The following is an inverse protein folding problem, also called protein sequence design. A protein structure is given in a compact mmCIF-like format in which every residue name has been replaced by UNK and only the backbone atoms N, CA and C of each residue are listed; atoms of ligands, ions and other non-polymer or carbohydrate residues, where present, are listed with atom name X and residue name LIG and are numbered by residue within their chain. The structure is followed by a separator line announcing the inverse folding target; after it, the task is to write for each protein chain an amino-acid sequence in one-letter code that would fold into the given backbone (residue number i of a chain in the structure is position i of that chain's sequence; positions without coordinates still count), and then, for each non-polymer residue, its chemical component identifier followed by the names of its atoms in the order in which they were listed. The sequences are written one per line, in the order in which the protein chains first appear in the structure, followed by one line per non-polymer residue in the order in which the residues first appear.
data_IF_750690600267
#
_entry.id   IF_750690600267
#
_cell.length_a   1.000
_cell.length_b   1.000
_cell.length_c   1.000
_cell.angle_alpha   90.00
_cell.angle_beta   90.00
_cell.angle_gamma   90.00
#
_symmetry.space_group_name_H-M   'P 1'
#
loop_
_entity.id
_entity.type
_entity.pdbx_description
1 polymer ?
#
# COMPACT_ATOMS: atom_id res chain seq x y z
N UNK A 1 -25.94 -14.65 -3.61
CA UNK A 1 -25.72 -13.57 -5.01
C UNK A 1 -24.99 -12.79 -4.72
N UNK A 2 -23.72 -11.77 -5.55
CA UNK A 2 -23.64 -10.43 -5.31
C UNK A 2 -24.68 -10.05 -5.90
N UNK A 3 -24.48 -8.70 -5.18
CA UNK A 3 -25.95 -7.34 -5.07
C UNK A 3 -24.37 -6.20 -6.26
N UNK A 4 -25.21 -5.29 -6.84
CA UNK A 4 -24.66 -3.95 -7.56
C UNK A 4 -23.84 -3.31 -6.77
N UNK A 5 -24.67 -2.76 -4.90
CA UNK A 5 -24.01 -2.93 -4.44
C UNK A 5 -22.98 -3.01 -3.55
N UNK A 6 -22.76 -3.92 -3.65
CA UNK A 6 -21.47 -4.86 -3.07
C UNK A 6 -19.80 -4.40 -3.58
N UNK A 7 -20.25 -3.82 -5.00
CA UNK A 7 -19.45 -3.08 -6.12
C UNK A 7 -18.67 -2.07 -5.18
N UNK A 8 -20.17 -1.02 -5.39
CA UNK A 8 -19.90 0.39 -4.59
C UNK A 8 -19.28 0.26 -3.32
N UNK A 9 -20.04 -0.76 -2.49
CA UNK A 9 -18.89 -1.04 -0.82
C UNK A 9 -17.80 -1.43 -1.06
N UNK A 10 -17.26 -2.32 -2.25
CA UNK A 10 -16.04 -2.27 -2.28
C UNK A 10 -15.15 -0.93 -2.84
N UNK A 11 -15.72 -0.03 -4.04
CA UNK A 11 -14.94 1.00 -3.89
C UNK A 11 -14.61 1.82 -2.60
N UNK A 12 -15.60 1.80 -1.94
CA UNK A 12 -15.60 2.56 -0.41
C UNK A 12 -14.46 1.94 0.68
N UNK A 13 -14.49 0.46 0.40
CA UNK A 13 -13.29 -0.14 1.44
C UNK A 13 -12.42 -0.12 0.86
N UNK A 14 -11.63 0.25 -0.13
CA UNK A 14 -10.82 0.30 -0.87
C UNK A 14 -10.54 -1.16 -1.73
N UNK A 15 -11.45 -2.11 -1.90
CA UNK A 15 -11.15 -3.29 -2.84
C UNK A 15 -11.37 -2.67 -3.97
N UNK A 16 -10.97 -2.19 -4.82
CA UNK A 16 -10.89 -0.72 -5.77
C UNK A 16 -10.97 -2.17 -7.28
N UNK A 17 -10.09 -3.24 -7.31
CA UNK A 17 -9.99 -4.18 -8.28
C UNK A 17 -11.41 -4.78 -8.56
N UNK A 18 -11.77 -5.25 -7.26
CA UNK A 18 -13.09 -6.24 -7.17
C UNK A 18 -14.55 -4.91 -7.82
N UNK A 19 -14.26 -3.72 -7.28
CA UNK A 19 -15.16 -2.26 -8.03
C UNK A 19 -14.99 -2.45 -9.49
N UNK A 20 -13.96 -2.77 -10.20
CA UNK A 20 -13.57 -2.68 -11.39
C UNK A 20 -14.35 -3.98 -12.32
N UNK A 21 -15.01 -4.83 -11.38
CA UNK A 21 -15.25 -5.86 -12.05
C UNK A 21 -17.08 -5.61 -12.21
N UNK A 22 -17.41 -4.70 -11.90
CA UNK A 22 -19.35 -4.71 -12.16
C UNK A 22 -19.35 -4.80 -13.77
N UNK A 23 -18.34 -4.22 -14.38
CA UNK A 23 -19.12 -4.22 -15.78
C UNK A 23 -19.05 -6.31 -15.81
N UNK A 24 -18.05 -6.75 -15.66
CA UNK A 24 -18.17 -8.04 -15.88
C UNK A 24 -19.16 -9.09 -15.50
N UNK A 25 -19.72 -8.12 -13.75
CA UNK A 25 -21.18 -8.72 -12.90
C UNK A 25 -22.59 -8.30 -14.15
N UNK A 26 -22.40 -7.24 -14.36
CA UNK A 26 -24.17 -7.02 -14.87
C UNK A 26 -23.86 -7.79 -16.49
N UNK A 27 -22.40 -7.83 -17.21
CA UNK A 27 -22.79 -8.86 -18.72
C UNK A 27 -23.35 -10.11 -18.20
N UNK A 28 -22.63 -11.16 -16.62
CA UNK A 28 -22.82 -12.49 -16.56
C UNK A 28 -24.57 -12.58 -15.92
N UNK A 29 -24.67 -11.31 -15.40
CA UNK A 29 -26.50 -11.17 -14.94
C UNK A 29 -27.53 -11.03 -16.17
N UNK A 30 -27.25 -10.46 -16.86
CA UNK A 30 -27.96 -10.57 -18.18
C UNK A 30 -27.82 -11.57 -19.74
N UNK A 31 -26.42 -12.41 -19.41
CA UNK A 31 -25.70 -12.78 -20.45
C UNK A 31 -27.43 -14.52 -20.62
N UNK A 32 -27.78 -14.72 -19.81
CA UNK A 32 -28.74 -16.10 -19.74
C UNK A 32 -29.85 -15.49 -20.84
N UNK A 33 -30.39 -14.55 -20.91
CA UNK A 33 -31.24 -13.21 -21.07
C UNK A 33 -30.96 -13.10 -22.98
N UNK A 34 -29.59 -13.82 -23.49
CA UNK A 34 -29.14 -13.37 -24.75
C UNK A 34 -28.66 -14.67 -25.15
N UNK A 35 -28.87 -14.96 -26.48
CA UNK A 35 -27.75 -15.63 -27.04
C UNK A 35 -26.51 -15.55 -27.51
N UNK A 36 -26.66 -14.29 -27.78
CA UNK A 36 -24.96 -13.59 -28.61
C UNK A 36 -24.42 -13.10 -26.80
N UNK A 37 -23.21 -12.94 -26.93
CA UNK A 37 -22.68 -12.40 -26.30
C UNK A 37 -23.41 -10.65 -25.90
N UNK A 38 -23.16 -10.24 -24.30
CA UNK A 38 -23.28 -9.00 -24.27
C UNK A 38 -22.59 -7.50 -24.73
N UNK A 39 -23.12 -7.50 -25.82
CA UNK A 39 -21.72 -6.46 -26.34
C UNK A 39 -21.51 -4.75 -25.58
N UNK A 40 -20.70 -3.88 -26.37
CA UNK A 40 -20.37 -2.81 -25.17
C UNK A 40 -21.31 -2.09 -25.03
N UNK A 41 -22.52 -1.92 -26.70
CA UNK A 41 -23.74 -0.96 -26.69
C UNK A 41 -24.22 -1.34 -25.96
N UNK A 42 -24.59 -2.90 -25.74
CA UNK A 42 -25.62 -3.35 -24.57
C UNK A 42 -25.49 -2.87 -22.69
N UNK A 43 -24.12 -3.21 -22.95
CA UNK A 43 -23.72 -3.63 -21.49
C UNK A 43 -23.61 -2.14 -20.80
N UNK A 44 -23.46 -0.86 -21.28
CA UNK A 44 -23.20 0.42 -21.21
C UNK A 44 -25.11 1.01 -20.13
N UNK A 45 -25.93 0.96 -21.18
CA UNK A 45 -26.76 0.99 -20.49
C UNK A 45 -27.38 -0.14 -19.51
N UNK A 46 -27.00 -1.08 -19.34
CA UNK A 46 -27.48 -1.99 -18.38
C UNK A 46 -26.56 -1.58 -17.40
N UNK A 47 -25.29 -1.16 -17.19
CA UNK A 47 -24.70 -0.84 -16.34
C UNK A 47 -25.09 0.09 -15.35
N UNK A 48 -25.30 1.25 -16.35
CA UNK A 48 -26.35 2.38 -15.74
C UNK A 48 -27.12 2.11 -15.01
N UNK A 49 -28.46 1.02 -15.31
CA UNK A 49 -29.33 1.19 -15.14
C UNK A 49 -29.44 -0.17 -13.68
N UNK A 50 -28.43 -0.66 -13.56
CA UNK A 50 -28.26 -1.61 -12.08
C UNK A 50 -27.31 -0.59 -11.12
N UNK A 51 -26.37 0.37 -11.84
CA UNK A 51 -25.75 1.13 -10.91
C UNK A 51 -26.18 2.50 -10.16
N UNK A 52 -27.05 2.92 -11.14
CA UNK A 52 -28.58 3.79 -10.58
C UNK A 52 -29.34 3.47 -9.58
N UNK A 53 -29.64 2.00 -9.36
CA UNK A 53 -30.67 1.12 -7.98
C UNK A 53 -29.48 1.36 -6.98
N UNK A 54 -28.27 1.39 -7.04
CA UNK A 54 -27.46 1.86 -6.13
C UNK A 54 -27.73 2.80 -4.99
N UNK A 55 -26.78 3.22 -4.14
CA UNK A 55 -26.20 4.41 -3.12
C UNK A 55 -24.86 5.13 -3.77
N UNK A 56 -24.71 4.83 -4.70
CA UNK A 56 -23.18 5.73 -5.33
C UNK A 56 -23.81 6.91 -5.79
N UNK A 57 -22.68 7.94 -5.20
CA UNK A 57 -22.93 9.47 -5.13
C UNK A 57 -21.56 10.56 -5.20
N UNK A 58 -21.97 11.78 -5.51
CA UNK A 58 -20.54 12.02 -5.42
C UNK A 58 -19.74 12.17 -4.24
N UNK A 59 -19.99 11.73 -3.08
CA UNK A 59 -19.39 11.48 -1.96
C UNK A 59 -17.92 9.98 -2.65
N UNK A 60 -18.44 9.38 -3.57
CA UNK A 60 -17.42 8.20 -3.60
C UNK A 60 -16.45 8.57 -4.95
N UNK A 61 -16.48 10.02 -5.54
CA UNK A 61 -15.55 10.36 -6.70
C UNK A 61 -14.34 10.45 -5.89
N UNK A 62 -13.89 10.54 -5.14
CA UNK A 62 -12.23 10.68 -4.15
C UNK A 62 -11.67 9.14 -4.19
N UNK A 63 -12.78 8.01 -4.42
CA UNK A 63 -12.10 6.82 -4.40
C UNK A 63 -12.02 6.79 -5.86
N UNK A 64 -12.83 6.73 -6.58
CA UNK A 64 -12.91 7.28 -8.24
C UNK A 64 -11.44 7.68 -8.69
N UNK A 65 -11.69 8.86 -8.18
CA UNK A 65 -10.32 9.69 -8.92
C UNK A 65 -9.01 9.31 -7.92
N UNK A 66 -8.66 8.07 -6.66
CA UNK A 66 -7.72 7.30 -6.62
C UNK A 66 -7.40 6.46 -7.27
N UNK A 67 -8.30 5.52 -7.27
CA UNK A 67 -8.35 4.34 -8.33
C UNK A 67 -7.94 4.53 -9.60
N UNK A 68 -7.72 5.94 -10.19
CA UNK A 68 -7.48 6.35 -11.80
C UNK A 68 -6.60 7.00 -11.62
N UNK A 69 -6.08 7.14 -10.72
CA UNK A 69 -4.76 7.49 -10.97
C UNK A 69 -3.62 6.68 -10.46
N UNK A 70 -3.96 5.74 -9.34
CA UNK A 70 -3.23 5.10 -8.88
C UNK A 70 -2.89 3.92 -10.29
N UNK A 71 -3.83 3.79 -11.06
CA UNK A 71 -3.57 2.89 -12.66
C UNK A 71 -2.86 3.73 -13.62
N UNK A 72 -3.13 4.87 -13.42
CA UNK A 72 -2.46 5.88 -14.46
C UNK A 72 -1.12 5.97 -13.61
N UNK A 73 -0.71 5.89 -12.95
CA UNK A 73 1.07 5.50 -12.49
C UNK A 73 1.09 4.31 -12.62
N UNK A 74 0.79 3.37 -13.17
CA UNK A 74 1.27 2.18 -13.31
C UNK A 74 1.23 1.99 -15.28
N UNK A 75 1.78 2.40 -15.65
CA UNK A 75 1.73 2.49 -17.26
C UNK A 75 1.28 0.87 -17.80
N UNK A 76 1.38 -0.16 -17.36
CA UNK A 76 1.60 -1.52 -17.72
C UNK A 76 -0.25 -1.75 -17.69
N UNK A 77 -1.04 -1.32 -16.36
CA UNK A 77 -1.75 -1.75 -15.92
C UNK A 77 -2.99 -0.85 -16.91
N UNK A 78 -3.36 0.44 -16.98
CA UNK A 78 -3.54 1.02 -17.74
C UNK A 78 -3.55 1.07 -19.16
N UNK A 79 -2.29 -0.04 -20.07
CA UNK A 79 -2.87 0.43 -21.09
C UNK A 79 -3.04 -1.47 -21.78
N UNK A 80 -3.62 -2.63 -20.42
CA UNK A 80 -4.01 -3.33 -20.19
C UNK A 80 -5.66 -3.18 -19.90
N UNK A 81 -6.17 -4.76 -20.09
CA UNK A 81 -7.37 -4.76 -19.15
C UNK A 81 -7.71 -4.05 -18.29
N UNK A 82 -7.20 -3.86 -16.95
CA UNK A 82 -7.30 -2.77 -16.18
C UNK A 82 -7.68 -1.51 -16.67
N UNK A 83 -6.90 -1.00 -17.68
CA UNK A 83 -7.31 0.51 -18.27
C UNK A 83 -8.80 0.23 -18.58
N UNK A 84 -8.82 -0.64 -19.65
CA UNK A 84 -10.68 -0.63 -20.39
C UNK A 84 -11.42 -0.81 -19.28
N UNK A 85 -11.53 -1.91 -18.60
CA UNK A 85 -12.64 -1.86 -16.84
C UNK A 85 -12.21 -0.38 -16.42
N UNK A 86 -11.45 0.19 -15.62
CA UNK A 86 -11.57 1.72 -15.47
C UNK A 86 -12.51 2.64 -16.92
N UNK A 87 -11.50 2.72 -17.60
CA UNK A 87 -12.66 3.54 -18.62
C UNK A 87 -14.02 3.23 -18.53
N UNK A 88 -14.39 1.62 -18.77
CA UNK A 88 -15.83 1.34 -18.66
C UNK A 88 -16.36 2.10 -17.44
N UNK A 89 -15.52 1.80 -16.03
CA UNK A 89 -16.44 2.22 -14.81
C UNK A 89 -16.42 3.88 -14.78
N UNK A 90 -15.31 4.07 -15.30
CA UNK A 90 -15.36 5.87 -15.09
C UNK A 90 -16.77 6.57 -15.80
N UNK A 91 -17.44 5.85 -17.31
CA UNK A 91 -18.03 6.15 -17.92
C UNK A 91 -19.34 5.65 -17.29
N UNK A 92 -19.60 4.78 -16.76
CA UNK A 92 -21.04 4.14 -15.95
C UNK A 92 -21.19 4.65 -14.79
N UNK A 93 -20.02 5.27 -13.89
CA UNK A 93 -20.33 5.84 -13.07
C UNK A 93 -20.48 7.52 -13.26
N UNK A 94 -19.88 8.02 -14.13
CA UNK A 94 -20.40 9.79 -14.29
C UNK A 94 -21.90 9.63 -15.15
N UNK A 95 -22.09 8.91 -15.98
CA UNK A 95 -23.67 8.89 -16.33
C UNK A 95 -24.72 8.31 -15.47
N UNK A 96 -24.57 7.90 -14.65
CA UNK A 96 -25.64 7.82 -12.96
C UNK A 96 -25.17 8.77 -12.42
N UNK A 97 -24.14 9.44 -12.05
CA UNK A 97 -23.93 10.30 -11.32
C UNK A 97 -24.80 11.77 -11.75
N UNK A 98 -24.75 11.78 -13.51
CA UNK A 98 -25.29 12.85 -14.14
C UNK A 98 -27.11 12.46 -14.45
N UNK A 99 -27.49 11.20 -14.25
CA UNK A 99 -28.72 10.61 -14.20
C UNK A 99 -29.48 10.60 -13.48
N UNK A 100 -28.83 10.60 -12.18
CA UNK A 100 -28.97 10.78 -10.33
C UNK A 100 -29.91 12.69 -10.09
N UNK A 101 -29.44 13.30 -11.29
CA UNK A 101 -29.84 14.79 -11.41
C UNK A 101 -31.02 14.79 -11.57
N UNK A 102 -31.89 13.61 -12.52
CA UNK A 102 -33.41 13.05 -12.83
C UNK A 102 -34.45 13.46 -12.11
N UNK A 103 -35.00 14.33 -11.82
CA UNK A 103 -36.60 14.13 -10.86
C UNK A 103 -37.09 12.83 -11.07
N UNK A 104 -37.18 12.21 -12.77
CA UNK A 104 -37.84 11.24 -13.15
C UNK A 104 -37.17 9.67 -13.06
N UNK A 105 -35.76 9.72 -12.32
CA UNK A 105 -35.28 8.77 -12.23
C UNK A 105 -36.36 7.49 -11.65
N UNK A 106 -36.49 8.03 -10.44
CA UNK A 106 -36.78 7.18 -9.27
C UNK A 106 -37.87 6.67 -10.00
N UNK A 107 -38.90 7.13 -10.70
CA UNK A 107 -40.36 6.49 -11.35
C UNK A 107 -39.70 5.62 -12.60
N UNK A 108 -38.90 6.10 -13.24
CA UNK A 108 -38.28 5.27 -14.07
C UNK A 108 -37.69 3.84 -14.23
N UNK A 109 -37.09 3.97 -13.01
CA UNK A 109 -36.29 3.12 -12.59
C UNK A 109 -37.44 2.09 -12.24
N UNK A 110 -38.59 2.51 -11.08
CA UNK A 110 -39.22 1.67 -10.28
C UNK A 110 -40.23 1.07 -11.46
N UNK A 111 -40.71 1.71 -12.52
CA UNK A 111 -41.33 1.50 -13.49
C UNK A 111 -40.38 0.40 -14.84
N UNK A 112 -39.16 0.04 -14.40
CA UNK A 112 -38.73 -0.70 -15.76
C UNK A 112 -37.98 -2.17 -14.53
N UNK A 113 -38.33 -3.06 -15.56
CA UNK A 113 -38.43 -4.36 -14.95
C UNK A 113 -37.54 -5.36 -15.87
N UNK A 114 -36.50 -6.04 -15.59
CA UNK A 114 -35.69 -6.90 -16.54
C UNK A 114 -35.61 -8.10 -16.34
N UNK A 115 -36.34 -9.12 -16.26
CA UNK A 115 -36.50 -10.68 -15.70
C UNK A 115 -36.69 -11.69 -17.03
N UNK A 116 -36.32 -11.01 -18.29
CA UNK A 116 -36.77 -12.23 -19.28
C UNK A 116 -36.33 -11.28 -20.84
N UNK A 117 -35.71 -12.16 -21.71
CA UNK A 117 -35.49 -11.23 -23.35
C UNK A 117 -36.10 -11.09 -23.47
N UNK A 118 -37.80 -10.90 -23.78
CA UNK A 118 -38.58 -9.48 -24.18
C UNK A 118 -38.35 -8.22 -23.65
N UNK A 119 -38.01 -8.54 -21.98
CA UNK A 119 -38.14 -7.15 -21.37
C UNK A 119 -37.04 -6.81 -21.47
N UNK A 120 -35.36 -7.50 -21.73
CA UNK A 120 -34.31 -6.97 -21.89
C UNK A 120 -34.39 -6.19 -23.60
N UNK A 121 -35.05 -6.86 -24.53
CA UNK A 121 -34.94 -6.51 -25.68
C UNK A 121 -35.65 -4.80 -26.01
N UNK A 122 -37.19 -5.13 -25.16
CA UNK A 122 -37.57 -3.47 -24.88
C UNK A 122 -37.04 -2.71 -24.13
N UNK A 123 -36.16 -2.84 -22.97
CA UNK A 123 -35.21 -1.92 -22.87
C UNK A 123 -34.10 -0.98 -23.59
N UNK A 124 -33.60 -2.27 -24.36
CA UNK A 124 -32.74 -2.00 -24.98
C UNK A 124 -32.65 -1.10 -26.43
N UNK A 125 -34.08 -0.76 -26.33
CA UNK A 125 -34.42 -0.07 -27.29
C UNK A 125 -34.12 1.55 -27.25
N UNK A 126 -33.93 2.21 -28.49
CA UNK A 126 -33.19 3.71 -28.21
C UNK A 126 -34.84 4.43 -27.80
N UNK A 127 -35.75 4.44 -27.87
CA UNK A 127 -37.14 5.27 -27.66
C UNK A 127 -37.40 4.35 -25.96
N UNK A 128 -36.62 3.37 -25.48
CA UNK A 128 -37.37 3.29 -23.74
C UNK A 128 -37.14 4.45 -22.96
N UNK A 129 -38.03 4.30 -21.99
CA UNK A 129 -38.39 5.53 -20.94
C UNK A 129 -36.40 5.96 -20.47
N UNK A 130 -35.90 4.43 -20.07
CA UNK A 130 -34.68 4.76 -19.60
C UNK A 130 -33.45 5.46 -20.71
N UNK A 131 -33.74 4.98 -22.02
CA UNK A 131 -32.88 5.29 -22.98
C UNK A 131 -32.71 6.68 -23.02
N UNK A 132 -33.83 7.13 -23.18
CA UNK A 132 -34.60 8.73 -23.27
C UNK A 132 -34.12 9.22 -21.77
N UNK A 133 -34.22 9.42 -20.73
CA UNK A 133 -33.50 9.34 -19.36
C UNK A 133 -31.80 9.14 -19.85
N UNK A 134 -31.22 8.35 -20.23
CA UNK A 134 -30.01 8.79 -20.31
C UNK A 134 -29.46 9.70 -21.55
N UNK A 135 -30.09 9.70 -22.39
CA UNK A 135 -30.29 10.78 -23.71
C UNK A 135 -30.01 12.29 -23.25
N UNK A 136 -31.09 12.59 -22.24
CA UNK A 136 -31.09 14.28 -21.51
C UNK A 136 -30.43 14.32 -20.61
N UNK A 137 -29.60 13.15 -20.01
CA UNK A 137 -28.56 13.79 -18.89
C UNK A 137 -26.90 13.34 -19.56
N UNK A 138 -26.92 13.12 -20.87
CA UNK A 138 -25.47 12.72 -21.42
C UNK A 138 -24.50 13.46 -21.41
N UNK A 139 -25.16 14.40 -21.62
CA UNK A 139 -23.78 15.63 -21.60
C UNK A 139 -23.59 16.24 -20.51
N UNK A 140 -24.34 16.23 -19.57
CA UNK A 140 -24.06 16.45 -18.23
C UNK A 140 -23.07 15.30 -17.36
N UNK A 141 -22.49 14.13 -17.90
CA UNK A 141 -21.77 13.13 -17.36
C UNK A 141 -20.04 13.65 -17.52
N UNK A 142 -20.17 14.40 -18.49
CA UNK A 142 -18.65 15.64 -18.99
C UNK A 142 -17.87 15.58 -17.42
N UNK A 143 -18.91 16.75 -17.11
CA UNK A 143 -18.40 17.37 -15.93
C UNK A 143 -17.85 16.43 -14.51
N UNK A 144 -18.27 14.85 -14.40
CA UNK A 144 -18.13 13.38 -13.69
C UNK A 144 -16.78 13.50 -14.11
N UNK A 145 -16.92 12.76 -15.83
CA UNK A 145 -15.54 12.84 -15.69
C UNK A 145 -14.23 13.44 -15.52
N UNK A 146 -14.93 14.65 -16.01
CA UNK A 146 -13.65 15.45 -15.50
C UNK A 146 -13.06 15.44 -14.40
N UNK A 147 -13.83 15.45 -13.25
CA UNK A 147 -13.93 15.60 -11.67
C UNK A 147 -12.93 14.27 -11.41
N UNK A 148 -13.75 12.89 -11.86
CA UNK A 148 -13.04 11.65 -11.40
C UNK A 148 -11.80 11.13 -11.79
N UNK A 149 -11.38 12.02 -13.12
CA UNK A 149 -10.24 11.76 -13.65
C UNK A 149 -9.27 12.98 -13.58
N UNK A 150 -9.16 14.04 -12.92
CA UNK A 150 -8.34 14.89 -12.54
C UNK A 150 -7.07 14.39 -11.89
N UNK A 151 -5.79 14.27 -12.77
CA UNK A 151 -4.70 14.09 -12.39
C UNK A 151 -3.86 14.42 -11.21
N UNK A 152 -3.32 13.64 -10.12
CA UNK A 152 -2.90 14.00 -8.79
C UNK A 152 -1.59 13.78 -9.48
N UNK A 153 -0.44 14.62 -8.57
CA UNK A 153 0.47 14.38 -8.88
C UNK A 153 1.32 13.14 -7.61
N UNK A 154 2.49 12.26 -8.33
CA UNK A 154 2.63 11.45 -7.24
C UNK A 154 2.81 11.63 -5.75
N UNK A 155 3.07 12.80 -5.31
CA UNK A 155 3.51 13.27 -4.13
C UNK A 155 2.32 13.33 -3.45
N UNK A 156 1.03 14.04 -3.93
CA UNK A 156 -0.22 13.59 -3.41
C UNK A 156 -1.22 11.89 -3.26
N UNK A 157 -0.85 11.59 -4.52
CA UNK A 157 -1.72 10.12 -4.32
C UNK A 157 -0.64 9.33 -2.77
N UNK A 158 0.68 9.27 -3.15
CA UNK A 158 1.60 8.74 -1.66
C UNK A 158 0.87 9.52 -0.28
N UNK A 159 0.36 10.60 -0.45
CA UNK A 159 -0.35 11.15 0.89
C UNK A 159 -1.58 10.20 0.98
N UNK A 160 -2.43 10.26 -0.11
CA UNK A 160 -3.53 9.93 0.14
C UNK A 160 -3.30 8.15 0.60
N UNK A 161 -2.55 7.57 0.16
CA UNK A 161 -2.28 5.99 0.70
C UNK A 161 -1.82 5.98 2.46
N UNK A 162 -0.61 7.44 2.81
CA UNK A 162 -0.81 7.84 3.86
C UNK A 162 -1.52 7.87 4.63
N UNK A 163 -2.67 8.37 4.43
CA UNK A 163 -3.80 9.04 5.36
C UNK A 163 -4.95 8.09 4.98
N UNK A 164 -4.83 6.71 4.75
CA UNK A 164 -6.02 5.53 3.99
C UNK A 164 -5.75 4.75 5.55
N UNK A 165 -6.68 4.58 6.51
CA UNK A 165 -7.21 3.94 7.70
C UNK A 165 -6.83 2.69 7.47
N UNK A 166 -6.01 1.80 8.42
CA UNK A 166 -5.52 0.60 8.15
C UNK A 166 -6.52 -0.04 7.51
N UNK A 167 -7.36 -0.52 7.52
CA UNK A 167 -8.66 -1.73 6.88
C UNK A 167 -8.93 -1.47 5.37
N UNK A 168 -8.67 0.30 5.39
CA UNK A 168 -8.64 0.48 3.99
C UNK A 168 -7.61 -0.23 3.08
N UNK A 169 -6.51 0.83 3.23
CA UNK A 169 -5.06 0.06 3.18
C UNK A 169 -4.95 -1.61 3.37
N UNK A 170 -4.98 -2.36 4.30
CA UNK A 170 -4.83 -3.98 4.07
C UNK A 170 -5.86 -4.40 2.96
N UNK A 171 -6.96 -3.67 2.79
CA UNK A 171 -8.05 -4.49 1.35
C UNK A 171 -6.78 -3.94 -0.10
N UNK A 172 -6.39 -2.33 -0.32
CA UNK A 172 -5.72 -2.67 -1.37
C UNK A 172 -4.54 -3.34 -1.21
N UNK A 173 -3.95 -3.61 -0.12
CA UNK A 173 -2.51 -4.42 -0.04
C UNK A 173 -2.45 -6.06 -0.60
N UNK A 174 -4.20 -6.61 -0.15
CA UNK A 174 -4.48 -7.93 -0.26
C UNK A 174 -4.92 -8.01 -2.26
N UNK A 175 -5.40 -6.93 -2.35
CA UNK A 175 -5.74 -6.75 -3.91
C UNK A 175 -4.73 -6.60 -5.07
N UNK A 176 -3.38 -5.97 -4.43
CA UNK A 176 -2.14 -5.66 -4.82
C UNK A 176 -1.31 -6.85 -4.84
N UNK A 177 -1.64 -7.91 -3.83
CA UNK A 177 -0.89 -9.45 -3.68
C UNK A 177 -1.73 -10.32 -4.39
N UNK A 178 -2.61 -10.14 -4.56
CA UNK A 178 -3.02 -11.12 -5.61
C UNK A 178 -2.78 -10.29 -6.89
N UNK A 179 -2.78 -9.40 -7.32
CA UNK A 179 -2.72 -8.43 -8.60
C UNK A 179 -1.08 -9.26 -9.19
N UNK A 180 0.19 -9.21 -8.03
CA UNK A 180 1.05 -9.28 -8.04
C UNK A 180 1.39 -10.99 -8.62
N UNK A 181 0.90 -11.84 -7.57
CA UNK A 181 1.04 -13.39 -8.10
C UNK A 181 0.20 -13.47 -9.75
N UNK A 182 -0.72 -12.62 -9.73
CA UNK A 182 -1.62 -13.56 -11.17
C UNK A 182 -0.49 -12.45 -12.40
N UNK A 183 0.40 -11.53 -12.56
CA UNK A 183 1.31 -10.78 -13.02
C UNK A 183 2.37 -12.06 -13.12
N UNK A 184 3.24 -12.77 -12.23
CA UNK A 184 4.16 -13.08 -11.82
C UNK A 184 3.84 -14.13 -12.60
N UNK A 185 3.06 -14.94 -12.91
CA UNK A 185 2.68 -16.24 -13.69
C UNK A 185 2.46 -16.07 -15.36
N UNK A 186 2.38 -14.62 -15.68
CA UNK A 186 2.40 -14.06 -16.63
C UNK A 186 4.37 -13.37 -17.09
N UNK A 187 4.89 -14.00 -16.28
CA UNK A 187 6.22 -12.93 -15.95
C UNK A 187 6.46 -11.76 -16.14
N UNK A 188 5.23 -10.86 -15.62
CA UNK A 188 5.32 -9.78 -15.31
C UNK A 188 6.07 -9.17 -13.82
N UNK A 189 7.06 -8.30 -13.64
CA UNK A 189 7.43 -8.23 -12.16
C UNK A 189 6.47 -6.45 -12.07
N UNK A 190 6.07 -7.09 -10.96
CA UNK A 190 4.94 -5.68 -10.41
C UNK A 190 5.84 -5.47 -9.21
N UNK A 191 6.35 -3.97 -8.95
CA UNK A 191 6.58 -3.75 -7.72
C UNK A 191 5.64 -2.32 -7.47
N UNK A 192 5.23 -1.53 -6.48
CA UNK A 192 4.17 -0.44 -6.28
C UNK A 192 5.73 0.31 -4.77
N UNK A 193 6.04 1.28 -5.34
CA UNK A 193 6.92 2.10 -4.31
C UNK A 193 6.33 2.78 -3.50
N UNK A 194 5.04 3.08 -3.58
CA UNK A 194 3.94 4.29 -2.97
C UNK A 194 3.64 3.52 -1.78
N UNK A 195 2.80 1.91 -1.85
CA UNK A 195 2.85 1.04 -1.23
C UNK A 195 3.78 0.57 0.09
N UNK A 196 5.34 0.36 -0.99
CA UNK A 196 6.07 -0.36 -0.10
C UNK A 196 6.48 0.73 0.96
N UNK A 197 6.58 2.34 0.82
CA UNK A 197 6.44 2.93 2.09
C UNK A 197 6.22 2.90 3.38
N UNK A 198 4.66 2.38 3.67
CA UNK A 198 4.03 1.80 4.54
C UNK A 198 4.09 0.58 5.48
N UNK A 199 4.61 0.07 4.48
CA UNK A 199 4.79 -1.47 4.35
C UNK A 199 6.93 -1.85 5.26
N UNK A 200 7.29 -0.73 4.50
CA UNK A 200 8.69 -0.63 5.22
C UNK A 200 9.00 0.20 6.57
N UNK A 201 7.63 1.40 6.57
CA UNK A 201 7.70 1.48 8.25
C UNK A 201 7.59 1.13 9.13
N UNK A 202 6.10 -0.03 8.86
CA UNK A 202 5.80 -1.08 9.79
C UNK A 202 6.37 -2.03 10.18
N UNK A 203 7.33 -2.70 8.74
CA UNK A 203 8.62 -3.54 9.23
C UNK A 203 9.90 -3.04 9.92
N UNK A 204 9.96 -1.77 10.11
CA UNK A 204 10.91 -1.13 10.99
C UNK A 204 10.22 -0.88 12.42
N UNK A 205 9.08 -0.42 12.54
CA UNK A 205 8.11 -0.44 13.77
C UNK A 205 8.54 -1.86 14.56
N UNK A 206 7.97 -2.80 13.86
CA UNK A 206 8.34 -4.00 14.47
C UNK A 206 9.29 -5.07 14.62
N UNK A 207 10.28 -4.59 13.91
CA UNK A 207 11.93 -4.39 14.31
C UNK A 207 12.41 -4.10 15.30
N UNK A 208 12.50 -2.46 15.53
CA UNK A 208 12.63 -1.25 16.86
C UNK A 208 11.66 -1.94 18.15
N UNK A 209 10.50 -2.75 17.66
CA UNK A 209 9.93 -3.16 19.45
C UNK A 209 10.38 -4.59 19.40
N UNK A 210 10.55 -5.59 19.22
CA UNK A 210 11.32 -6.59 18.97
C UNK A 210 12.70 -6.88 19.07
N UNK A 211 13.33 -5.17 19.03
CA UNK A 211 14.68 -5.17 19.76
C UNK A 211 14.68 -4.35 20.87
N UNK A 212 13.85 -3.90 21.31
CA UNK A 212 13.70 -2.90 22.72
C UNK A 212 12.98 -4.57 23.12
N UNK A 213 11.99 -5.47 23.06
CA UNK A 213 11.88 -6.70 23.80
C UNK A 213 13.20 -7.39 24.37
N UNK A 214 14.05 -7.61 23.18
CA UNK A 214 15.28 -8.37 23.43
C UNK A 214 16.14 -7.81 24.67
N UNK A 215 16.11 -6.48 24.35
CA UNK A 215 17.17 -5.19 25.34
C UNK A 215 16.89 -5.11 26.70
N UNK A 216 15.18 -5.34 27.19
CA UNK A 216 14.38 -5.62 28.26
C UNK A 216 14.67 -7.06 28.96
N UNK A 217 14.34 -8.07 28.16
CA UNK A 217 14.87 -9.35 28.56
C UNK A 217 16.41 -9.38 29.03
N UNK A 218 17.13 -8.96 28.64
CA UNK A 218 18.60 -9.02 28.85
C UNK A 218 18.72 -7.99 30.03
N UNK A 219 18.42 -6.69 30.20
CA UNK A 219 18.39 -6.00 31.61
C UNK A 219 17.54 -6.68 33.16
N UNK A 220 16.69 -7.51 32.52
CA UNK A 220 15.88 -8.33 33.61
C UNK A 220 17.28 -9.69 34.13
N UNK A 221 17.49 -9.88 32.86
CA UNK A 221 18.79 -11.24 33.21
C UNK A 221 19.80 -10.50 34.16
N UNK A 222 20.22 -9.43 34.13
CA UNK A 222 21.39 -8.72 34.46
C UNK A 222 20.87 -8.19 35.69
N UNK A 223 19.71 -8.20 36.31
CA UNK A 223 19.47 -8.04 37.67
C UNK A 223 18.83 -6.73 37.37
N UNK A 224 18.28 -6.04 36.30
CA UNK A 224 17.64 -4.45 36.40
C UNK A 224 16.08 -5.17 35.97
N UNK A 225 15.74 -4.39 37.42
CA UNK A 225 14.04 -4.38 37.71
C UNK A 225 13.52 -3.24 36.59
N UNK A 226 12.26 -3.72 36.22
CA UNK A 226 11.57 -2.58 35.77
C UNK A 226 9.91 -2.57 36.65
N UNK A 227 9.38 -1.33 37.13
CA UNK A 227 8.34 -1.17 38.05
C UNK A 227 7.46 -1.35 37.40
N UNK A 228 5.92 -1.55 37.64
CA UNK A 228 4.75 -1.73 36.99
C UNK A 228 4.42 -0.63 36.12
N UNK A 229 4.75 0.89 36.25
CA UNK A 229 4.34 1.48 35.75
C UNK A 229 5.94 1.76 34.29
N UNK A 230 6.70 0.98 33.86
CA UNK A 230 7.72 0.63 33.05
C UNK A 230 8.89 1.29 33.52
N UNK A 231 9.21 1.92 34.77
CA UNK A 231 10.28 2.59 35.15
C UNK A 231 11.62 1.36 35.21
N UNK A 232 12.92 1.96 35.23
CA UNK A 232 13.75 0.97 35.55
C UNK A 232 14.52 1.34 36.89
N UNK A 233 14.47 0.10 37.76
CA UNK A 233 14.56 0.08 39.13
C UNK A 233 15.52 -0.52 39.73
N UNK A 234 17.18 0.47 39.77
CA UNK A 234 18.42 0.03 40.21
C UNK A 234 18.93 0.11 41.46
N UNK A 235 18.55 -1.12 42.18
CA UNK A 235 18.79 -1.77 43.01
C UNK A 235 20.11 -1.12 43.95
N UNK A 236 21.33 -1.24 43.03
CA UNK A 236 22.58 -0.89 43.14
C UNK A 236 23.06 -0.14 42.03
N UNK A 237 24.53 0.61 41.86
CA UNK A 237 25.15 1.32 40.59
C UNK A 237 25.58 0.36 40.14
N UNK A 238 24.99 0.57 38.64
CA UNK A 238 25.13 -0.24 37.67
C UNK A 238 26.61 -0.71 37.17
N UNK A 239 27.12 -1.33 36.52
CA UNK A 239 27.84 -1.78 36.50
C UNK A 239 28.78 -1.18 34.97
N UNK A 240 29.45 -1.06 34.24
CA UNK A 240 29.79 -0.47 32.98
C UNK A 240 28.81 -0.92 31.86
N UNK A 241 29.26 -2.57 32.07
CA UNK A 241 28.07 -3.24 31.54
C UNK A 241 26.97 -3.49 31.24
N UNK A 242 26.03 -2.96 32.24
CA UNK A 242 24.74 -2.70 32.39
C UNK A 242 24.45 -1.61 32.21
N UNK A 243 25.24 -0.43 32.32
CA UNK A 243 25.06 1.24 32.17
C UNK A 243 25.29 0.86 30.22
N UNK A 244 25.97 0.43 29.90
CA UNK A 244 25.50 -0.08 28.30
C UNK A 244 24.81 -0.26 27.69
N UNK A 245 23.98 -0.95 28.19
CA UNK A 245 22.66 -2.05 27.89
C UNK A 245 21.46 -1.14 28.30
N UNK A 246 21.73 -0.37 29.31
CA UNK A 246 20.48 0.85 30.03
C UNK A 246 20.52 1.52 28.85
N UNK A 247 22.04 2.29 28.52
CA UNK A 247 21.72 3.27 27.07
C UNK A 247 21.32 3.07 25.96
N UNK A 248 21.46 1.65 25.90
CA UNK A 248 20.53 1.04 24.53
C UNK A 248 19.22 0.66 24.67
N UNK A 249 19.31 0.53 25.45
CA UNK A 249 17.63 0.19 25.69
C UNK A 249 16.98 1.54 25.67
N UNK A 250 17.10 2.63 26.46
CA UNK A 250 16.85 3.80 26.77
C UNK A 250 16.40 4.54 25.15
N UNK A 251 17.30 4.33 24.17
CA UNK A 251 17.68 5.18 23.29
C UNK A 251 16.34 4.39 22.38
N UNK A 252 16.37 2.91 22.31
CA UNK A 252 15.35 1.91 21.43
C UNK A 252 14.22 2.49 22.17
N UNK A 253 14.08 2.57 23.14
CA UNK A 253 12.52 3.08 23.90
C UNK A 253 12.03 4.36 23.22
N UNK A 254 12.84 4.75 23.50
CA UNK A 254 12.58 6.35 23.38
C UNK A 254 12.27 6.65 22.11
N UNK A 255 12.87 5.69 21.16
CA UNK A 255 12.47 5.62 19.23
C UNK A 255 11.48 4.35 18.95
N UNK A 256 10.96 3.73 19.97
CA UNK A 256 9.99 2.75 19.12
C UNK A 256 8.58 4.06 19.61
N UNK A 257 9.02 4.84 20.89
CA UNK A 257 7.52 5.48 21.50
C UNK A 257 7.55 6.78 20.19
N UNK A 258 8.66 7.33 19.95
CA UNK A 258 8.31 8.41 18.65
C UNK A 258 7.86 7.87 17.56
N UNK A 259 8.63 6.58 17.05
CA UNK A 259 7.38 6.41 15.65
C UNK A 259 6.73 5.56 15.85
N UNK A 260 5.90 5.31 17.02
CA UNK A 260 4.75 4.09 16.97
C UNK A 260 3.55 4.61 16.36
N UNK A 261 3.18 6.06 16.34
CA UNK A 261 1.46 6.69 15.14
C UNK A 261 2.18 6.95 13.72
N UNK A 262 3.48 6.73 13.63
CA UNK A 262 4.07 7.49 12.23
C UNK A 262 3.19 6.06 11.32
N UNK A 263 2.73 6.54 10.25
CA UNK A 263 2.49 5.68 8.78
C UNK A 263 3.87 5.47 7.96
N UNK A 264 4.33 6.73 7.74
CA UNK A 264 5.70 6.69 6.93
C UNK A 264 6.40 7.47 7.49
N UNK A 265 7.82 6.88 7.57
CA UNK A 265 9.07 7.89 7.89
C UNK A 265 9.62 8.94 6.69
N UNK A 266 9.31 10.21 7.60
CA UNK A 266 9.93 11.37 6.47
C UNK A 266 11.48 11.37 6.61
N UNK A 267 12.51 11.97 6.10
CA UNK A 267 13.72 12.32 5.98
C UNK A 267 14.12 11.95 7.17
N UNK A 268 13.58 13.38 8.22
CA UNK A 268 13.96 13.29 9.33
C UNK A 268 13.73 12.16 10.01
N UNK A 269 12.85 11.30 10.29
CA UNK A 269 12.76 9.88 11.16
C UNK A 269 13.38 8.76 10.98
N UNK A 270 14.07 8.96 9.21
CA UNK A 270 15.11 7.66 8.77
C UNK A 270 16.50 8.18 9.66
N UNK A 271 16.89 9.78 9.75
CA UNK A 271 17.98 10.45 10.22
C UNK A 271 17.96 9.95 11.72
N UNK A 272 17.01 10.26 12.53
CA UNK A 272 16.66 10.04 13.93
C UNK A 272 16.66 8.53 14.12
N UNK A 273 16.51 7.57 13.20
CA UNK A 273 16.51 5.97 13.70
C UNK A 273 18.14 5.44 13.10
N UNK A 274 18.79 6.10 12.04
CA UNK A 274 20.07 6.17 12.11
C UNK A 274 21.26 6.70 13.17
N UNK A 275 20.81 7.62 14.03
CA UNK A 275 21.59 8.23 14.87
C UNK A 275 21.28 7.01 16.44
N UNK A 276 20.17 6.95 16.56
CA UNK A 276 19.85 5.75 17.63
C UNK A 276 20.71 4.62 17.61
N UNK A 277 20.62 4.08 16.08
CA UNK A 277 21.68 2.93 15.96
C UNK A 277 22.99 3.08 16.02
N UNK A 278 23.57 4.12 15.75
CA UNK A 278 24.87 4.68 16.46
C UNK A 278 25.03 4.65 17.76
N UNK A 279 24.11 5.21 18.12
CA UNK A 279 24.53 5.44 19.67
C UNK A 279 24.48 3.93 20.32
N UNK A 280 23.59 2.97 19.71
CA UNK A 280 23.51 1.61 20.45
C UNK A 280 24.63 1.14 19.80
N UNK A 281 25.29 1.07 18.43
CA UNK A 281 26.89 1.18 18.37
C UNK A 281 27.59 1.08 19.12
N UNK A 282 27.58 2.47 19.48
CA UNK A 282 28.87 2.59 20.25
C UNK A 282 28.67 2.39 21.73
N UNK A 283 27.61 1.90 21.76
CA UNK A 283 27.49 0.87 23.55
C UNK A 283 27.67 -0.29 23.58
N UNK A 284 28.56 -1.13 22.22
CA UNK A 284 28.84 -2.31 22.18
C UNK A 284 27.96 -3.51 22.13
N UNK A 285 27.48 -2.97 21.27
CA UNK A 285 26.38 -4.12 20.86
C UNK A 285 26.71 -5.94 20.70
N UNK A 286 25.93 -6.64 21.44
CA UNK A 286 26.83 -8.21 21.43
C UNK A 286 25.99 -8.51 20.07
N UNK A 287 26.78 -9.81 19.38
CA UNK A 287 26.42 -10.38 17.92
C UNK A 287 25.16 -10.55 17.86
N UNK A 288 24.27 -10.85 18.57
CA UNK A 288 23.05 -11.59 18.42
C UNK A 288 21.89 -9.79 18.20
N UNK A 289 22.71 -8.77 18.94
CA UNK A 289 21.68 -7.15 18.54
C UNK A 289 22.26 -7.11 17.37
N UNK A 290 22.81 -7.52 16.42
CA UNK A 290 23.35 -6.93 15.15
C UNK A 290 22.48 -7.33 14.21
N UNK A 291 21.97 -8.39 14.28
CA UNK A 291 20.46 -8.71 13.35
C UNK A 291 19.91 -7.79 13.74
N UNK A 292 18.68 -6.97 14.25
CA UNK A 292 18.26 -6.10 14.55
C UNK A 292 18.29 -4.77 13.58
N UNK A 293 19.66 -4.58 13.91
CA UNK A 293 20.23 -3.31 12.76
C UNK A 293 20.39 -3.83 11.35
N UNK A 294 20.98 -5.05 11.16
CA UNK A 294 20.29 -5.37 9.55
C UNK A 294 19.22 -5.40 9.32
N UNK A 295 18.65 -5.96 10.00
CA UNK A 295 16.95 -6.15 9.66
C UNK A 295 16.29 -4.57 9.23
N UNK A 296 16.57 -3.40 10.34
CA UNK A 296 16.29 -2.00 10.04
C UNK A 296 16.82 -1.14 8.44
N UNK A 297 18.25 -1.85 8.65
CA UNK A 297 19.25 -1.22 7.04
C UNK A 297 18.61 -1.83 6.14
N UNK A 298 18.13 -3.34 5.76
CA UNK A 298 17.58 -3.76 4.97
C UNK A 298 16.31 -3.18 3.97
N UNK A 299 15.68 -2.73 5.16
CA UNK A 299 14.35 -2.58 4.97
C UNK A 299 14.11 -1.10 4.52
N UNK A 300 15.27 -0.25 5.22
CA UNK A 300 14.97 0.86 4.38
C UNK A 300 16.40 0.99 2.95
N UNK A 301 17.38 0.20 2.73
CA UNK A 301 17.72 0.26 1.66
C UNK A 301 17.39 -0.42 0.13
N UNK A 302 15.82 -1.67 0.95
CA UNK A 302 15.36 -1.97 -0.40
C UNK A 302 15.97 -3.39 -0.54
N UNK A 303 17.39 -3.73 0.71
CA UNK A 303 18.06 -4.75 0.36
C UNK A 303 19.22 -4.62 -0.25
N UNK A 304 19.16 -3.70 -0.60
CA UNK A 304 21.09 -2.96 -0.90
C UNK A 304 21.72 -2.43 0.26
N UNK A 305 22.87 -3.21 0.58
CA UNK A 305 24.05 -3.73 1.20
C UNK A 305 24.20 -2.49 1.52
N UNK A 306 24.43 -1.31 0.73
CA UNK A 306 25.35 -0.27 0.94
C UNK A 306 24.93 0.73 2.82
N UNK A 307 23.65 0.70 3.37
CA UNK A 307 23.47 1.07 4.29
C UNK A 307 24.40 0.66 5.10
N UNK A 308 23.99 -0.47 5.65
CA UNK A 308 24.62 -1.06 6.52
C UNK A 308 26.38 -1.59 6.27
N UNK A 309 26.79 -1.19 5.04
CA UNK A 309 28.25 -1.36 4.78
C UNK A 309 28.94 0.33 5.73
N UNK A 310 28.23 1.39 4.89
CA UNK A 310 28.53 2.72 5.62
C UNK A 310 28.42 3.01 6.96
N UNK A 311 27.32 2.26 7.88
CA UNK A 311 27.26 2.58 9.23
C UNK A 311 28.19 1.40 9.76
N UNK A 312 28.51 0.21 9.75
CA UNK A 312 28.96 -0.95 10.03
C UNK A 312 30.41 -1.07 9.61
N UNK A 313 30.95 -0.35 8.72
CA UNK A 313 32.57 -0.36 8.37
C UNK A 313 33.37 -0.30 9.37
N UNK A 314 33.76 -1.08 10.46
CA UNK A 314 34.42 -1.85 11.18
C UNK A 314 35.13 -2.94 10.35
N UNK A 315 34.30 -3.63 9.47
CA UNK A 315 34.86 -4.50 8.29
C UNK A 315 35.77 -4.33 7.16
N UNK A 316 35.33 -3.26 6.79
CA UNK A 316 36.62 -1.87 5.91
C UNK A 316 37.99 -1.92 7.06
N UNK A 317 38.25 -1.74 8.26
CA UNK A 317 39.00 -1.09 8.65
C UNK A 317 39.72 -1.98 9.62
N UNK A 318 38.96 -3.14 10.02
CA UNK A 318 39.64 -4.48 10.16
C UNK A 318 40.21 -5.03 8.71
N UNK A 319 39.36 -4.63 7.51
CA UNK A 319 40.14 -5.73 6.33
C UNK A 319 41.51 -4.60 5.80
N UNK A 320 41.48 -3.12 6.41
CA UNK A 320 42.34 -2.56 6.12
C UNK A 320 43.44 -3.01 7.07
N UNK A 321 43.50 -2.92 8.43
CA UNK A 321 44.35 -3.38 9.48
C UNK A 321 44.88 -4.73 8.95
N UNK A 322 44.12 -5.67 8.54
CA UNK A 322 44.31 -6.78 8.61
C UNK A 322 45.36 -6.86 7.19
N UNK A 323 44.75 -6.27 6.66
CA UNK A 323 46.03 -6.17 5.16
C UNK A 323 47.12 -5.37 5.13
N UNK A 324 47.08 -4.33 6.12
CA UNK A 324 48.23 -3.63 6.72
C UNK A 324 49.68 -4.84 7.41
N UNK A 325 48.57 -5.58 8.72
CA UNK A 325 49.33 -6.42 9.25
C UNK A 325 50.00 -7.68 7.98
N UNK A 326 49.56 -7.89 6.97
CA UNK A 326 49.64 -9.11 6.13
C UNK A 326 51.06 -8.38 5.09
N UNK A 327 50.99 -6.91 5.01
CA UNK A 327 52.00 -6.24 4.43
C UNK A 327 52.90 -6.34 5.32
N UNK A 328 53.14 -6.08 6.51
CA UNK A 328 54.32 -5.66 7.18
C UNK A 328 54.83 -7.13 7.49
N UNK A 329 54.01 -8.12 7.60
CA UNK A 329 54.80 -9.69 7.11
C UNK A 329 55.59 -10.19 5.93
N UNK A 330 54.57 -9.08 5.02
CA UNK A 330 55.91 -9.79 3.74
C UNK A 330 56.82 -9.16 3.28
N UNK A 331 56.74 -7.75 4.37
CA UNK A 331 58.03 -6.85 4.40
C UNK A 331 59.31 -7.68 5.19
N UNK A 332 59.02 -8.14 6.27
CA UNK A 332 59.55 -8.83 7.47
C UNK A 332 60.02 -10.10 6.75
N UNK A 333 59.56 -10.62 5.67
CA UNK A 333 60.12 -12.03 5.12
C UNK A 333 61.40 -11.65 4.00
N UNK A 334 61.15 -10.92 3.27
CA UNK A 334 62.07 -10.22 2.31
C UNK A 334 63.25 -9.91 2.44
N UNK A 335 63.91 -9.54 3.93
CA UNK A 335 64.94 -9.35 4.48
C UNK A 335 65.80 -9.79 5.16
N UNK A 336 66.09 -11.48 5.27
CA UNK A 336 67.01 -12.23 6.05
C UNK A 336 67.69 -13.44 4.65
N UNK A 337 67.94 -13.32 3.82
CA UNK A 337 69.66 -13.94 3.37
C UNK A 337 70.41 -13.47 2.43
N UNK A 338 71.69 -12.97 3.01
CA UNK A 338 73.06 -12.00 2.71
C UNK A 338 73.84 -13.79 1.98
N UNK A 339 74.36 -13.35 0.98
CA UNK A 339 75.19 -13.91 0.09
C UNK A 339 74.32 -15.07 -0.58
#
# INVERSE_FOLDING_TARGET
MSHVQDYVDALRAGCYFKALELAAFVSQKYQSMKKELIGADELVPLGIYELSQTDINKNDIPAINFIYNYLQYHRYLVNGEKGYTLMTFLSLASLVLAVKEDEELEEVTAATTIDNAEQLKFFLQDNSDFSRLITRKADHSRKWIDIMSQPLAEVDLAKEIETMSNQRFANLEKELGQLGQQLAKEKVHFFCPLIQRRKQAQMVKEALAAFRDHLQDKLEKEGVLFSTDGEMVLLIEPTTKQQKLINRYQIIAVLVEQMKDKTVFSYGDKQVIVKAMEICYYNSPSWQERVFFQKATDVFSGGLKPLYRSLFSQEKLYKQNIEALIALDEEGAGMLTPN
#
